data_IF_091080152597
#
_entry.id   IF_091080152597
#
_cell.length_a   1.000
_cell.length_b   1.000
_cell.length_c   1.000
_cell.angle_alpha   90.00
_cell.angle_beta   90.00
_cell.angle_gamma   90.00
#
_symmetry.space_group_name_H-M   'P 1'
#
loop_
_entity.id
_entity.type
_entity.pdbx_description
1 polymer ?
#
# COMPACT_ATOMS: atom_id res chain seq x y z
N UNK A 1 24.10 -0.61 12.39
CA UNK A 1 23.48 -1.29 12.92
C UNK A 1 24.30 -2.65 13.52
N UNK A 2 24.85 -2.00 14.76
CA UNK A 2 25.53 -3.66 15.35
C UNK A 2 24.77 -4.80 15.20
N UNK A 3 25.22 -6.00 14.67
CA UNK A 3 24.63 -7.08 15.03
C UNK A 3 24.34 -7.42 16.67
N UNK A 4 23.46 -6.56 17.18
CA UNK A 4 22.68 -7.40 17.90
C UNK A 4 23.39 -9.07 18.24
N UNK A 5 23.51 -9.25 19.42
CA UNK A 5 23.53 -11.23 19.51
C UNK A 5 22.38 -11.29 20.27
N UNK A 6 22.05 -11.82 18.78
CA UNK A 6 20.67 -12.42 18.82
C UNK A 6 20.67 -13.97 19.47
N UNK A 7 19.42 -14.36 20.48
CA UNK A 7 20.00 -15.73 20.73
C UNK A 7 18.53 -16.66 20.52
N UNK A 8 18.93 -18.00 20.19
CA UNK A 8 17.56 -18.64 20.22
C UNK A 8 16.74 -19.50 21.19
N UNK A 9 15.46 -18.87 21.26
CA UNK A 9 14.88 -19.06 22.30
C UNK A 9 15.08 -20.91 22.91
N UNK A 10 15.28 -21.20 24.07
CA UNK A 10 15.36 -22.98 24.20
C UNK A 10 14.55 -24.26 23.71
N UNK A 11 12.96 -23.33 23.66
CA UNK A 11 11.86 -23.87 22.97
C UNK A 11 12.16 -24.42 21.53
N UNK A 12 12.53 -22.62 20.76
CA UNK A 12 12.77 -23.36 19.78
C UNK A 12 14.39 -24.16 19.18
N UNK A 13 15.20 -24.02 20.00
CA UNK A 13 16.15 -25.22 20.05
C UNK A 13 15.55 -26.58 20.03
N UNK A 14 14.70 -26.66 21.13
CA UNK A 14 14.01 -28.05 21.22
C UNK A 14 13.57 -28.71 20.85
N UNK A 15 12.86 -28.11 19.77
CA UNK A 15 11.67 -28.35 18.47
C UNK A 15 12.41 -28.35 17.22
N UNK A 16 13.91 -27.84 17.03
CA UNK A 16 14.81 -28.33 15.83
C UNK A 16 14.40 -30.06 15.86
N UNK A 17 14.07 -30.35 14.53
CA UNK A 17 14.63 -31.63 14.51
C UNK A 17 16.64 -31.79 14.63
N UNK A 18 16.78 -33.36 15.23
CA UNK A 18 18.11 -33.48 15.90
C UNK A 18 18.71 -34.16 14.60
N UNK A 19 17.96 -34.90 13.60
CA UNK A 19 18.77 -35.28 12.17
C UNK A 19 17.80 -34.73 11.31
N UNK A 20 18.37 -35.06 10.11
CA UNK A 20 17.53 -34.97 8.62
C UNK A 20 16.01 -35.74 8.75
N UNK A 21 15.02 -35.10 8.43
CA UNK A 21 13.87 -35.54 8.26
C UNK A 21 13.00 -34.50 7.52
N UNK A 22 12.94 -34.81 6.32
CA UNK A 22 11.74 -34.15 5.78
C UNK A 22 10.55 -33.36 6.15
N UNK A 23 9.59 -34.78 7.13
CA UNK A 23 8.61 -34.19 6.98
C UNK A 23 8.45 -33.35 8.52
N UNK A 24 9.67 -33.65 9.85
CA UNK A 24 9.93 -32.53 10.88
C UNK A 24 9.65 -31.42 10.68
N UNK A 25 10.91 -31.42 9.58
CA UNK A 25 11.20 -29.97 8.81
C UNK A 25 10.51 -29.38 8.34
N UNK A 26 9.63 -29.93 7.38
CA UNK A 26 8.64 -29.30 7.00
C UNK A 26 7.32 -28.08 8.22
N UNK A 27 7.07 -29.41 8.88
CA UNK A 27 6.37 -29.07 10.43
C UNK A 27 7.07 -27.77 10.98
N UNK A 28 8.41 -27.87 11.72
CA UNK A 28 9.20 -27.02 12.18
C UNK A 28 8.75 -25.51 11.14
N UNK A 29 9.11 -25.54 9.64
CA UNK A 29 9.36 -23.93 8.47
C UNK A 29 7.54 -24.60 8.79
N UNK A 30 6.70 -25.05 8.61
CA UNK A 30 5.09 -24.44 9.21
C UNK A 30 4.78 -23.81 10.47
N UNK A 31 5.58 -24.11 11.46
CA UNK A 31 5.11 -23.85 12.62
C UNK A 31 5.96 -22.10 12.58
N UNK A 32 7.21 -22.12 12.46
CA UNK A 32 8.26 -20.79 12.73
C UNK A 32 8.39 -20.13 11.70
N UNK A 33 8.08 -20.34 10.70
CA UNK A 33 8.53 -19.81 9.53
C UNK A 33 10.09 -19.94 8.72
N UNK A 34 10.14 -19.54 7.85
CA UNK A 34 11.68 -19.60 6.98
C UNK A 34 12.55 -18.19 7.39
N UNK A 35 12.05 -17.00 7.76
CA UNK A 35 12.88 -16.11 8.28
C UNK A 35 12.74 -15.12 9.55
N UNK A 36 13.50 -14.90 10.13
CA UNK A 36 13.57 -14.07 11.60
C UNK A 36 13.51 -12.40 10.78
N UNK A 37 12.39 -11.74 11.83
CA UNK A 37 12.26 -10.06 11.89
C UNK A 37 13.32 -9.83 12.97
N UNK A 38 14.28 -9.35 12.42
CA UNK A 38 15.48 -8.06 13.16
C UNK A 38 15.72 -6.57 13.06
N UNK A 39 14.15 -6.41 12.57
CA UNK A 39 14.22 -4.83 12.28
C UNK A 39 12.38 -4.71 11.71
N UNK A 40 11.84 -3.82 12.43
CA UNK A 40 10.61 -3.30 12.49
C UNK A 40 10.46 -1.81 12.34
N UNK A 41 10.53 -1.54 10.86
CA UNK A 41 9.53 0.52 11.02
C UNK A 41 8.33 0.25 10.82
N UNK A 42 7.41 1.18 12.30
CA UNK A 42 6.31 1.20 12.34
C UNK A 42 5.93 3.00 11.81
N UNK A 43 4.76 2.97 11.39
CA UNK A 43 4.17 3.91 11.15
C UNK A 43 3.15 4.03 10.14
N UNK A 44 3.06 5.12 8.92
CA UNK A 44 2.29 5.49 7.91
C UNK A 44 3.44 5.19 7.14
N UNK A 45 2.19 4.47 5.98
CA UNK A 45 2.94 4.16 4.71
C UNK A 45 1.97 4.77 3.41
N UNK A 46 2.02 5.77 2.72
CA UNK A 46 0.88 6.22 1.65
C UNK A 46 2.11 6.27 0.21
N UNK A 47 1.46 5.14 -0.67
CA UNK A 47 1.82 4.72 -1.62
C UNK A 47 0.83 5.16 -2.97
N UNK A 48 1.21 5.09 -4.12
CA UNK A 48 0.64 5.49 -5.31
C UNK A 48 1.46 4.57 -6.43
N UNK A 49 0.65 2.97 -6.58
CA UNK A 49 1.43 2.31 -7.42
C UNK A 49 1.09 2.65 -9.24
N UNK A 50 1.47 2.40 -10.17
CA UNK A 50 0.98 2.24 -11.22
C UNK A 50 1.16 1.05 -12.11
N UNK A 51 -0.14 0.36 -12.73
CA UNK A 51 -0.10 -1.17 -13.30
C UNK A 51 0.27 -0.08 -15.27
N UNK A 52 0.66 -1.18 -15.84
CA UNK A 52 0.67 -0.53 -17.44
C UNK A 52 0.15 -1.72 -17.82
N UNK A 53 -1.13 -1.42 -18.50
CA UNK A 53 -1.74 -2.79 -19.17
C UNK A 53 -0.95 -3.50 -20.54
N UNK A 54 -1.03 -4.37 -21.07
CA UNK A 54 -0.88 -5.27 -22.13
C UNK A 54 -0.85 -4.65 -23.38
N UNK A 55 -1.50 -3.16 -23.76
CA UNK A 55 -1.90 -2.59 -24.62
C UNK A 55 -1.31 -1.08 -24.50
N UNK A 56 -0.98 -0.97 -23.92
CA UNK A 56 -0.55 0.47 -23.59
C UNK A 56 0.85 1.23 -24.57
N UNK A 57 1.30 2.11 -24.97
CA UNK A 57 2.19 2.10 -26.17
C UNK A 57 3.32 3.14 -24.92
N UNK A 58 2.96 3.73 -23.85
CA UNK A 58 3.58 4.43 -23.05
C UNK A 58 5.44 4.30 -22.98
N UNK A 59 6.50 5.28 -23.34
CA UNK A 59 7.68 4.92 -22.63
C UNK A 59 8.00 4.92 -21.46
N UNK A 60 9.00 4.31 -21.14
CA UNK A 60 9.27 4.48 -19.32
C UNK A 60 9.28 6.02 -18.81
N UNK A 61 9.65 6.72 -19.77
CA UNK A 61 9.92 8.19 -19.44
C UNK A 61 8.49 9.12 -19.21
N UNK A 62 7.16 8.30 -20.00
CA UNK A 62 6.05 8.99 -20.07
C UNK A 62 5.28 8.29 -18.58
N UNK A 63 5.70 7.57 -18.19
CA UNK A 63 5.29 6.41 -17.00
C UNK A 63 5.50 7.05 -15.49
N UNK A 64 7.11 6.91 -15.91
CA UNK A 64 7.73 8.60 -14.59
C UNK A 64 6.88 9.46 -14.59
N UNK A 65 6.67 10.33 -15.81
CA UNK A 65 6.35 12.00 -15.78
C UNK A 65 4.76 11.76 -15.09
N UNK A 66 3.72 10.91 -15.34
CA UNK A 66 2.92 10.85 -14.99
C UNK A 66 2.45 9.75 -13.53
N UNK A 67 3.73 9.54 -13.08
CA UNK A 67 3.95 8.89 -11.31
C UNK A 67 4.06 10.69 -10.65
N UNK A 68 5.00 10.89 -11.23
CA UNK A 68 5.08 12.54 -10.73
C UNK A 68 4.08 12.66 -10.66
N UNK A 69 3.51 13.54 -11.41
CA UNK A 69 2.24 14.19 -11.60
C UNK A 69 1.30 13.62 -10.83
N UNK A 70 0.82 12.75 -10.50
CA UNK A 70 0.18 11.90 -9.65
C UNK A 70 0.40 12.02 -8.25
N UNK A 71 1.83 11.55 -8.11
CA UNK A 71 2.55 11.93 -6.27
C UNK A 71 2.44 13.61 -5.83
N UNK A 72 2.85 14.47 -7.19
CA UNK A 72 2.59 15.93 -6.34
C UNK A 72 0.80 15.84 -6.18
N UNK A 73 0.20 15.44 -7.31
CA UNK A 73 -1.24 16.01 -7.00
C UNK A 73 -1.64 15.07 -5.33
N UNK A 74 -1.85 14.25 -5.18
CA UNK A 74 -1.85 13.18 -3.71
C UNK A 74 -0.96 14.37 -3.08
N UNK A 75 -0.12 14.07 -2.73
CA UNK A 75 1.03 14.53 -1.60
C UNK A 75 1.16 16.05 -1.30
N UNK A 76 0.76 17.14 -2.72
CA UNK A 76 0.63 18.60 -2.15
C UNK A 76 0.30 18.61 -0.69
N UNK A 77 0.79 19.87 -0.28
CA UNK A 77 0.23 20.75 0.82
C UNK A 77 -0.87 21.11 0.77
N UNK A 78 -2.16 20.75 1.04
CA UNK A 78 -3.24 21.71 0.80
C UNK A 78 -3.33 22.61 2.17
N UNK A 79 -2.43 23.77 1.88
CA UNK A 79 -2.36 24.93 2.56
C UNK A 79 -3.60 25.82 2.84
N UNK A 80 -4.96 25.26 2.32
CA UNK A 80 -6.29 25.53 2.93
C UNK A 80 -7.38 24.67 2.98
N UNK A 81 -7.39 24.48 4.26
CA UNK A 81 -8.39 23.63 5.15
C UNK A 81 -9.58 24.11 3.95
N UNK A 82 -10.10 23.64 3.41
CA UNK A 82 -11.74 22.68 3.05
C UNK A 82 -11.68 22.27 2.09
N UNK A 83 -12.27 20.88 1.78
CA UNK A 83 -12.82 20.11 0.61
C UNK A 83 -14.13 20.07 1.18
N UNK A 84 -14.89 21.43 1.90
CA UNK A 84 -16.59 20.93 1.62
C UNK A 84 -16.78 20.58 0.12
N UNK A 85 -17.92 19.20 -0.16
CA UNK A 85 -17.73 19.25 -1.28
C UNK A 85 -19.33 20.12 -1.49
N UNK A 86 -18.83 21.45 -2.02
CA UNK A 86 -19.81 22.41 -2.58
C UNK A 86 -20.00 21.46 -3.83
N UNK A 87 -21.21 21.34 -4.40
CA UNK A 87 -21.89 20.94 -5.74
C UNK A 87 -22.46 22.79 -5.59
N UNK A 88 -21.94 23.42 -6.51
CA UNK A 88 -22.84 24.62 -7.05
C UNK A 88 -21.90 24.93 -8.35
N UNK A 89 -22.26 24.73 -9.67
CA UNK A 89 -22.46 24.62 -10.93
C UNK A 89 -22.03 26.20 -11.08
N UNK A 90 -20.58 25.46 -12.68
CA UNK A 90 -20.77 26.58 -13.54
C UNK A 90 -20.02 26.17 -14.64
N UNK A 91 -19.92 26.34 -16.03
CA UNK A 91 -20.55 25.61 -16.69
C UNK A 91 -19.01 25.60 -18.40
N UNK A 92 -18.41 24.31 -18.69
CA UNK A 92 -17.83 24.47 -20.01
C UNK A 92 -17.11 23.18 -20.06
N UNK A 93 -17.48 22.34 -20.98
CA UNK A 93 -16.82 21.26 -21.70
C UNK A 93 -16.10 20.23 -21.04
N UNK A 94 -17.35 19.24 -21.41
CA UNK A 94 -16.91 17.71 -21.12
C UNK A 94 -15.81 17.47 -22.04
N UNK A 95 -15.65 16.13 -20.57
CA UNK A 95 -14.46 14.91 -21.00
C UNK A 95 -15.19 14.25 -20.28
N UNK A 96 -15.40 13.19 -20.28
CA UNK A 96 -15.99 11.94 -19.40
C UNK A 96 -14.76 11.35 -18.64
N UNK A 97 -14.73 11.68 -17.56
CA UNK A 97 -13.81 10.94 -16.37
C UNK A 97 -14.97 9.71 -15.36
N UNK A 98 -15.55 8.69 -16.58
CA UNK A 98 -15.82 7.70 -16.32
C UNK A 98 -14.81 6.91 -14.80
N UNK A 99 -15.26 7.58 -13.69
CA UNK A 99 -15.04 6.75 -12.48
C UNK A 99 -15.73 5.43 -12.28
N UNK A 100 -15.48 4.45 -13.24
CA UNK A 100 -16.01 2.80 -13.16
C UNK A 100 -15.77 2.29 -12.29
N UNK A 101 -16.25 2.83 -10.69
CA UNK A 101 -16.39 1.63 -9.24
C UNK A 101 -17.04 0.52 -9.65
N UNK A 102 -16.25 -0.61 -9.88
CA UNK A 102 -16.41 -2.13 -10.44
C UNK A 102 -16.89 -2.73 -8.97
N UNK A 103 -18.26 -2.09 -8.63
CA UNK A 103 -18.95 -2.78 -7.56
C UNK A 103 -18.99 -4.18 -8.03
N UNK A 104 -18.20 -4.90 -7.58
CA UNK A 104 -17.86 -6.71 -7.60
C UNK A 104 -18.79 -7.02 -6.29
N UNK A 105 -20.35 -6.81 -6.14
CA UNK A 105 -20.61 -7.25 -4.58
C UNK A 105 -19.74 -8.42 -3.98
N UNK A 106 -19.19 -8.04 -2.50
CA UNK A 106 -19.44 -8.56 -1.39
C UNK A 106 -19.00 -7.59 -0.23
N UNK A 107 -20.39 -7.10 0.51
CA UNK A 107 -20.70 -6.12 1.30
C UNK A 107 -19.64 -6.32 3.13
N UNK A 108 -18.71 -6.51 2.96
CA UNK A 108 -17.53 -6.24 3.44
C UNK A 108 -16.08 -6.28 4.21
N UNK A 109 -16.21 -6.18 3.26
CA UNK A 109 -14.16 -5.43 2.54
C UNK A 109 -14.15 -4.04 2.20
N UNK A 110 -14.89 -3.17 2.79
CA UNK A 110 -14.59 -2.02 1.86
C UNK A 110 -13.57 -0.91 2.94
N UNK A 111 -12.83 -1.71 3.62
CA UNK A 111 -11.52 -0.90 4.17
C UNK A 111 -10.23 -1.10 3.43
N UNK A 112 -10.31 -2.54 3.09
CA UNK A 112 -9.06 -2.99 2.45
C UNK A 112 -9.01 -3.19 1.15
N UNK A 113 -9.54 -2.23 0.28
CA UNK A 113 -9.77 -2.37 -1.42
C UNK A 113 -9.22 -0.95 -1.88
N UNK A 114 -7.82 -0.75 -2.07
CA UNK A 114 -7.66 0.06 -3.06
C UNK A 114 -8.22 0.70 -4.26
N UNK A 115 -8.98 2.05 -3.92
CA UNK A 115 -9.29 2.73 -4.99
C UNK A 115 -8.17 2.55 -6.38
N UNK A 116 -9.07 2.10 -7.26
CA UNK A 116 -8.40 1.64 -8.47
C UNK A 116 -8.97 3.31 -9.81
N UNK A 117 -7.83 3.96 -9.71
CA UNK A 117 -8.26 4.76 -10.80
C UNK A 117 -7.45 4.58 -11.90
N UNK A 118 -8.64 4.68 -13.44
CA UNK A 118 -8.12 4.95 -14.84
C UNK A 118 -7.90 6.34 -15.20
N UNK A 119 -6.47 5.87 -15.90
CA UNK A 119 -6.24 7.96 -16.42
C UNK A 119 -6.70 8.22 -17.49
N UNK A 120 -6.79 7.09 -18.53
CA UNK A 120 -7.47 6.85 -20.00
C UNK A 120 -7.99 5.82 -20.53
N UNK A 121 -8.77 5.75 -21.57
CA UNK A 121 -8.82 4.60 -22.00
C UNK A 121 -8.31 4.34 -23.16
N UNK A 122 -7.06 4.93 -23.54
CA UNK A 122 -6.18 4.75 -24.77
C UNK A 122 -4.91 4.31 -24.02
N UNK A 123 -4.44 5.23 -22.80
CA UNK A 123 -3.05 4.73 -22.49
C UNK A 123 -3.66 3.55 -21.59
N UNK A 124 -3.93 2.72 -21.63
CA UNK A 124 -4.18 1.45 -20.69
C UNK A 124 -3.49 1.50 -19.24
N UNK A 125 -3.39 2.76 -18.33
CA UNK A 125 -3.06 2.72 -17.15
C UNK A 125 -4.16 2.92 -16.28
N UNK A 126 -3.24 2.09 -14.63
CA UNK A 126 -3.78 2.45 -13.78
C UNK A 126 -3.42 2.74 -13.01
N UNK A 127 -4.05 3.54 -11.76
CA UNK A 127 -3.51 4.32 -10.80
C UNK A 127 -3.73 3.32 -9.12
N UNK A 128 -3.03 2.91 -8.37
CA UNK A 128 -3.65 2.03 -7.25
C UNK A 128 -2.77 2.36 -5.71
N UNK A 129 -3.74 3.70 -5.54
CA UNK A 129 -3.34 4.70 -4.43
C UNK A 129 -3.58 3.07 -2.92
N UNK A 130 -2.73 2.91 -1.87
CA UNK A 130 -2.61 1.97 -0.85
C UNK A 130 -1.85 2.95 0.30
N UNK A 131 -2.92 3.07 1.21
CA UNK A 131 -2.17 3.45 2.25
C UNK A 131 -2.12 2.36 3.56
N UNK A 132 -0.80 2.57 4.65
CA UNK A 132 -0.93 1.22 5.54
C UNK A 132 -0.76 2.06 7.00
N UNK A 133 -1.25 2.50 7.89
CA UNK A 133 -1.11 2.60 9.20
C UNK A 133 -1.67 4.22 8.82
N UNK A 134 -2.16 4.56 9.95
CA UNK A 134 -3.37 5.89 10.16
C UNK A 134 -4.88 5.08 10.10
N UNK A 135 -6.31 5.83 10.25
CA UNK A 135 -7.49 5.46 9.99
C UNK A 135 -7.67 6.13 8.44
N UNK A 136 -8.10 5.28 7.93
CA UNK A 136 -8.29 5.44 6.18
C UNK A 136 -9.73 5.74 6.01
N UNK A 137 -10.24 7.38 6.46
CA UNK A 137 -11.81 7.38 5.72
C UNK A 137 -12.04 7.69 4.76
N UNK A 138 -10.85 8.21 3.23
CA UNK A 138 -10.98 8.95 2.53
C UNK A 138 -10.71 9.93 2.33
N UNK A 139 -9.88 10.63 3.48
CA UNK A 139 -9.52 11.60 3.69
C UNK A 139 -8.21 11.93 3.00
N UNK A 140 -7.98 13.39 3.20
CA UNK A 140 -6.74 14.29 2.99
C UNK A 140 -5.16 13.86 2.84
N UNK A 141 -4.26 13.71 2.27
CA UNK A 141 -2.96 12.86 3.01
C UNK A 141 -2.29 13.35 4.28
N UNK A 142 -2.79 14.67 4.46
CA UNK A 142 -2.14 15.49 5.73
C UNK A 142 -3.01 15.43 6.90
N UNK A 143 -4.59 14.99 6.29
CA UNK A 143 -5.26 14.59 7.27
C UNK A 143 -4.95 13.04 7.79
N UNK A 144 -4.92 12.40 7.16
CA UNK A 144 -4.12 10.82 7.33
C UNK A 144 -3.55 11.00 7.69
N UNK A 145 -2.02 11.81 7.41
CA UNK A 145 -0.84 11.44 8.13
C UNK A 145 -1.11 11.97 9.91
N UNK A 146 -1.64 12.95 10.36
CA UNK A 146 -1.98 13.33 11.38
C UNK A 146 -2.27 12.24 12.53
N UNK A 147 -3.43 10.68 11.94
CA UNK A 147 -3.86 9.72 12.54
C UNK A 147 -2.45 8.64 12.59
N UNK A 148 -1.69 9.01 12.24
CA UNK A 148 -0.28 7.91 12.34
C UNK A 148 0.11 7.88 13.56
N UNK A 149 0.04 8.60 14.09
CA UNK A 149 0.92 8.32 15.70
C UNK A 149 -0.68 7.75 16.80
N UNK A 150 -1.24 7.58 16.23
CA UNK A 150 -2.14 7.16 16.78
C UNK A 150 -3.15 5.18 16.42
N UNK A 151 -2.42 5.37 15.04
CA UNK A 151 -2.64 4.30 14.88
C UNK A 151 -1.96 3.52 13.82
N UNK A 152 -0.54 3.71 14.34
CA UNK A 152 0.76 2.76 13.73
C UNK A 152 0.71 1.86 13.00
N UNK A 153 0.99 1.35 12.23
CA UNK A 153 1.22 0.04 11.20
C UNK A 153 2.89 -0.52 10.84
N UNK A 154 2.99 -1.92 10.83
CA UNK A 154 4.38 -2.03 10.11
C UNK A 154 4.77 -1.92 8.16
N UNK A 155 5.50 -0.45 8.19
CA UNK A 155 5.86 -0.70 6.95
C UNK A 155 6.99 -0.87 6.06
N UNK A 156 7.77 -1.57 7.20
CA UNK A 156 9.08 -2.35 6.79
C UNK A 156 9.42 -2.99 7.56
N UNK A 157 9.88 -4.16 7.29
CA UNK A 157 10.65 -5.10 8.10
C UNK A 157 11.64 -5.53 7.35
N UNK A 158 13.20 -6.02 8.30
CA UNK A 158 13.95 -6.37 8.05
C UNK A 158 14.25 -7.70 8.19
N UNK A 159 14.75 -8.90 7.69
CA UNK A 159 14.96 -10.20 7.82
C UNK A 159 16.48 -10.98 7.70
N UNK A 160 16.61 -12.03 8.10
CA UNK A 160 17.82 -12.52 7.63
C UNK A 160 17.21 -14.05 7.53
#
# INVERSE_FOLDING_TARGET
>A
LARSQITLSERVKQEVPPSWDPAALAEFIEKYGTHIIVGVKMGGKDVIHIKQLQKSNLQPTEVQKLLKQLSDERFSEDVSGSVVPNSDKLPGKSKDEHSVVWDIHTSFANSMRPSVVSHSKNDDILSVPIRRGGADTGQSHNQWLSTVSQSPNVISMSFV
#
